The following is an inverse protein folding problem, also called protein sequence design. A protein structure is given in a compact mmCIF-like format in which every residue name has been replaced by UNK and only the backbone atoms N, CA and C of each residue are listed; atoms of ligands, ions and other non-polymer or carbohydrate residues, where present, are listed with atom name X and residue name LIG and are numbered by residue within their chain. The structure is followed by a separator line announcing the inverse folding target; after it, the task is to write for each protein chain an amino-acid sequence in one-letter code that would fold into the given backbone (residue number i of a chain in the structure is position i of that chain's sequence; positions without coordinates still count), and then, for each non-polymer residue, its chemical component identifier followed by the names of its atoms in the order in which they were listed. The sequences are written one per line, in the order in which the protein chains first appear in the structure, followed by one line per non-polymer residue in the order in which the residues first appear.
data_IF_493101780234
#
_entry.id   IF_493101780234
#
_cell.length_a   1.000
_cell.length_b   1.000
_cell.length_c   1.000
_cell.angle_alpha   90.00
_cell.angle_beta   90.00
_cell.angle_gamma   90.00
#
_symmetry.space_group_name_H-M   'P 1'
#
loop_
_entity.id
_entity.type
_entity.pdbx_description
1 polymer ?
#
# COMPACT_ATOMS: atom_id res chain seq x y z
N UNK A 1 -0.51 34.25 -28.18
CA UNK A 1 0.24 33.88 -26.95
C UNK A 1 -0.62 33.11 -25.83
N UNK A 2 -1.81 32.37 -25.75
CA UNK A 2 -2.44 31.58 -25.34
C UNK A 2 -2.19 30.25 -25.42
N UNK A 3 -1.92 29.85 -27.17
CA UNK A 3 -1.98 28.34 -27.66
C UNK A 3 -0.51 28.43 -27.24
N UNK A 4 0.57 28.95 -26.82
CA UNK A 4 2.08 28.50 -26.84
C UNK A 4 2.08 27.91 -25.96
N UNK A 5 1.53 28.60 -24.49
CA UNK A 5 1.38 27.85 -23.31
C UNK A 5 0.96 26.95 -22.86
N UNK A 6 -0.24 26.75 -24.13
CA UNK A 6 -1.08 25.72 -23.29
C UNK A 6 -0.66 24.08 -24.28
N UNK A 7 0.34 24.65 -25.73
CA UNK A 7 1.15 23.73 -25.84
C UNK A 7 2.82 23.12 -24.83
N UNK A 8 3.30 23.91 -24.41
CA UNK A 8 4.54 23.77 -23.29
C UNK A 8 3.82 23.26 -22.41
N UNK A 9 2.16 23.69 -21.54
CA UNK A 9 2.04 22.39 -20.32
C UNK A 9 1.66 21.27 -20.70
N UNK A 10 0.67 20.92 -21.95
CA UNK A 10 0.29 19.54 -22.87
C UNK A 10 1.73 19.03 -22.96
N UNK A 11 2.90 19.51 -23.17
CA UNK A 11 4.17 18.46 -22.98
C UNK A 11 4.64 18.57 -22.13
N UNK A 12 4.61 19.21 -21.17
CA UNK A 12 5.26 18.95 -19.87
C UNK A 12 4.24 17.63 -19.25
N UNK A 13 2.93 18.06 -19.33
CA UNK A 13 2.15 16.85 -18.30
C UNK A 13 2.22 15.43 -19.14
N UNK A 14 2.23 15.50 -20.96
CA UNK A 14 2.54 14.29 -21.48
C UNK A 14 3.90 13.70 -21.28
N UNK A 15 4.85 14.34 -21.12
CA UNK A 15 6.51 14.04 -20.35
C UNK A 15 5.91 13.23 -19.37
N UNK A 16 5.80 14.06 -18.42
CA UNK A 16 5.39 13.93 -17.37
C UNK A 16 4.52 12.63 -16.46
N UNK A 17 3.66 12.48 -17.25
CA UNK A 17 2.78 11.31 -17.58
C UNK A 17 3.67 9.71 -17.92
N UNK A 18 4.08 10.00 -18.73
CA UNK A 18 5.16 8.72 -19.47
C UNK A 18 6.29 8.69 -18.33
N UNK A 19 7.22 9.72 -17.62
CA UNK A 19 8.24 9.02 -17.08
C UNK A 19 7.75 9.00 -15.98
N UNK A 20 6.85 9.36 -15.18
CA UNK A 20 6.62 9.13 -14.14
C UNK A 20 5.90 8.06 -13.83
N UNK A 21 5.43 7.72 -14.65
CA UNK A 21 4.52 6.11 -14.68
C UNK A 21 6.06 5.08 -14.80
N UNK A 22 6.40 5.30 -15.41
CA UNK A 22 8.10 4.39 -15.59
C UNK A 22 8.85 4.02 -14.48
N UNK A 23 9.27 5.41 -13.52
CA UNK A 23 9.87 5.45 -12.77
C UNK A 23 9.03 4.71 -11.63
N UNK A 24 8.00 5.11 -11.08
CA UNK A 24 6.65 4.23 -10.40
C UNK A 24 6.78 2.92 -10.54
N UNK A 25 6.52 2.42 -11.77
CA UNK A 25 7.14 1.16 -11.91
C UNK A 25 8.23 0.28 -11.39
N UNK A 26 9.09 1.35 -11.93
CA UNK A 26 10.32 0.53 -11.20
C UNK A 26 10.65 0.95 -9.55
N UNK A 27 10.74 1.75 -8.94
CA UNK A 27 10.34 2.15 -7.29
C UNK A 27 9.16 0.86 -6.72
N UNK A 28 8.09 0.37 -7.52
CA UNK A 28 7.32 -0.39 -7.06
C UNK A 28 8.00 -1.73 -7.15
N UNK A 29 8.89 -2.02 -8.55
CA UNK A 29 9.17 -3.46 -8.79
C UNK A 29 10.39 -3.65 -7.66
N UNK A 30 10.99 -2.51 -7.23
CA UNK A 30 12.32 -2.52 -6.19
C UNK A 30 11.59 -3.41 -4.97
N UNK A 31 10.17 -2.96 -4.54
CA UNK A 31 9.88 -2.67 -2.73
C UNK A 31 9.50 -4.32 -3.04
N UNK A 32 9.04 -5.12 -4.27
CA UNK A 32 8.76 -6.48 -4.10
C UNK A 32 9.29 -7.47 -3.63
N UNK A 33 10.85 -7.20 -3.73
CA UNK A 33 11.85 -8.06 -2.91
C UNK A 33 11.98 -8.05 -1.11
N UNK A 34 11.34 -7.18 -0.67
CA UNK A 34 11.41 -6.99 0.53
C UNK A 34 10.25 -8.27 0.84
N UNK A 35 10.91 -9.25 1.75
CA UNK A 35 10.94 -10.76 2.42
C UNK A 35 9.67 -10.14 2.85
N UNK A 36 9.04 -11.14 3.41
CA UNK A 36 7.67 -10.64 4.25
C UNK A 36 8.14 -10.33 5.55
N UNK A 37 7.64 -9.32 5.69
CA UNK A 37 8.58 -8.04 6.84
C UNK A 37 7.68 -8.60 7.88
N UNK A 38 8.14 -9.37 9.00
CA UNK A 38 7.46 -10.45 10.57
C UNK A 38 6.70 -8.85 10.76
N UNK A 39 4.92 -8.99 10.71
CA UNK A 39 3.74 -7.96 11.11
C UNK A 39 4.73 -7.92 12.67
N UNK A 40 4.70 -6.81 13.02
CA UNK A 40 4.80 -6.63 14.31
C UNK A 40 3.18 -6.40 15.05
N UNK A 41 3.18 -6.08 16.70
CA UNK A 41 2.21 -6.46 17.39
C UNK A 41 2.19 -4.68 17.23
N UNK A 42 1.21 -3.79 16.88
CA UNK A 42 1.07 -2.72 16.67
C UNK A 42 1.30 -1.64 15.33
N UNK A 43 1.59 -2.45 14.18
CA UNK A 43 1.93 -2.20 13.02
C UNK A 43 0.63 -1.50 12.10
N UNK A 44 -0.07 -0.68 11.53
CA UNK A 44 -0.64 -0.45 10.77
C UNK A 44 -0.90 -0.84 9.19
N UNK A 45 -1.98 -2.09 8.80
CA UNK A 45 -2.36 -2.50 7.96
C UNK A 45 -3.43 -2.37 6.91
N UNK A 46 -3.16 -2.82 5.62
CA UNK A 46 -4.37 -2.88 5.08
C UNK A 46 -4.52 -4.22 4.47
N UNK A 47 -6.13 -4.13 5.25
CA UNK A 47 -6.96 -5.52 4.63
C UNK A 47 -7.57 -5.98 3.06
N UNK A 48 -6.84 -6.80 2.64
CA UNK A 48 -7.05 -6.72 0.94
C UNK A 48 -8.91 -7.62 1.14
N UNK A 49 -9.55 -6.72 -0.26
CA UNK A 49 -10.80 -7.29 -0.21
C UNK A 49 -10.79 -7.24 -1.68
N UNK A 50 -11.04 -8.31 -2.29
CA UNK A 50 -10.83 -8.97 -3.85
C UNK A 50 -12.19 -7.82 -4.33
N UNK A 51 -13.22 -7.32 -3.93
CA UNK A 51 -14.34 -6.93 -4.78
C UNK A 51 -13.81 -5.19 -4.89
N UNK A 52 -12.85 -4.82 -4.05
CA UNK A 52 -12.47 -3.45 -3.83
C UNK A 52 -11.28 -2.70 -4.41
N UNK A 53 -10.74 -1.58 -5.03
CA UNK A 53 -9.69 -1.56 -5.16
C UNK A 53 -8.96 -0.66 -3.87
N UNK A 54 -7.64 -1.00 -3.88
CA UNK A 54 -6.91 -0.82 -3.10
C UNK A 54 -6.73 0.31 -2.04
N UNK A 55 -7.24 1.68 -2.70
CA UNK A 55 -7.54 2.81 -2.22
C UNK A 55 -8.89 2.47 -0.82
N UNK A 56 -9.67 1.40 -1.19
CA UNK A 56 -10.70 1.25 -0.36
C UNK A 56 -10.33 0.37 0.61
N UNK A 57 -9.58 -0.39 0.37
CA UNK A 57 -9.16 -1.16 1.69
C UNK A 57 -9.35 -1.37 3.48
N UNK A 58 -9.85 -1.53 3.75
CA UNK A 58 -9.68 -0.91 5.09
C UNK A 58 -8.78 -1.45 5.83
N UNK A 59 -8.55 -0.48 7.33
CA UNK A 59 -7.30 -0.09 7.70
C UNK A 59 -7.41 -0.93 8.78
N UNK A 60 -6.38 -1.19 9.91
CA UNK A 60 -6.35 -1.91 10.84
C UNK A 60 -4.66 -2.02 11.58
N UNK A 61 -4.99 -2.25 13.14
CA UNK A 61 -3.65 -2.16 13.89
C UNK A 61 -3.60 -3.83 14.05
N UNK A 62 -2.44 -4.23 14.04
CA UNK A 62 -1.81 -5.54 14.32
C UNK A 62 -2.08 -6.21 15.48
N UNK A 63 -3.11 -6.78 16.64
CA UNK A 63 -3.16 -6.62 17.92
C UNK A 63 -2.40 -8.44 18.50
N UNK A 64 -1.60 -9.17 17.05
CA UNK A 64 -0.94 -10.19 17.96
C UNK A 64 -2.07 -11.58 17.43
N UNK A 65 -1.72 -12.86 17.10
CA UNK A 65 -2.60 -14.11 16.80
C UNK A 65 -2.31 -15.00 18.14
N UNK A 66 -3.16 -16.04 18.45
CA UNK A 66 -3.07 -16.87 19.73
C UNK A 66 -1.87 -17.88 19.46
N UNK A 67 -2.03 -17.87 18.06
CA UNK A 67 -0.69 -19.44 17.19
C UNK A 67 0.38 -18.60 17.03
N UNK A 68 1.84 -19.01 17.62
CA UNK A 68 3.21 -18.42 17.00
C UNK A 68 3.33 -19.00 15.44
N UNK A 69 2.04 -19.61 14.79
CA UNK A 69 2.06 -19.99 13.28
C UNK A 69 1.64 -18.88 12.76
N UNK A 70 2.46 -18.72 11.70
CA UNK A 70 2.81 -17.90 10.77
C UNK A 70 1.59 -17.26 9.78
N UNK A 71 0.93 -18.40 9.86
CA UNK A 71 -0.51 -18.26 8.40
C UNK A 71 -1.58 -17.10 8.79
N UNK A 72 -1.80 -16.98 9.87
CA UNK A 72 -3.13 -16.15 9.90
C UNK A 72 -2.58 -15.18 11.27
N UNK A 73 -3.04 -13.69 11.20
CA UNK A 73 -3.28 -12.69 11.99
C UNK A 73 -4.44 -11.96 12.60
N UNK A 74 -4.59 -11.66 13.57
CA UNK A 74 -5.63 -10.66 14.39
C UNK A 74 -5.74 -9.47 14.23
N UNK A 75 -6.15 -8.59 13.31
CA UNK A 75 -6.34 -7.17 13.32
C UNK A 75 -7.80 -6.49 13.76
N UNK A 76 -7.56 -5.62 14.84
CA UNK A 76 -8.10 -4.68 15.19
C UNK A 76 -8.68 -3.71 14.05
N UNK A 77 -9.81 -3.64 13.66
CA UNK A 77 -10.50 -2.59 12.71
C UNK A 77 -10.94 -1.76 13.48
N UNK A 78 -12.12 -0.68 13.22
CA UNK A 78 -12.59 0.48 13.57
C UNK A 78 -14.29 -0.16 14.15
N UNK A 79 -14.60 -1.34 13.20
CA UNK A 79 -15.43 -2.40 13.77
C UNK A 79 -15.17 -3.67 14.54
N UNK A 80 -14.30 -3.89 14.95
CA UNK A 80 -14.22 -4.76 15.81
C UNK A 80 -12.82 -5.58 15.34
N UNK A 81 -12.38 -6.77 16.18
CA UNK A 81 -11.04 -7.44 15.63
C UNK A 81 -11.65 -8.60 14.63
N UNK A 82 -10.77 -8.71 14.17
CA UNK A 82 -11.11 -9.98 12.27
C UNK A 82 -9.53 -10.14 12.68
N UNK A 83 -9.94 -11.97 12.17
CA UNK A 83 -8.70 -12.84 11.91
C UNK A 83 -8.78 -12.29 10.11
N UNK A 84 -7.10 -12.58 9.88
CA UNK A 84 -7.10 -12.63 8.31
C UNK A 84 -5.98 -13.35 8.18
N UNK A 85 -5.94 -13.76 6.80
CA UNK A 85 -4.54 -14.68 6.44
C UNK A 85 -3.42 -13.81 6.12
N UNK A 86 -2.28 -13.84 6.73
CA UNK A 86 -0.85 -13.01 6.57
C UNK A 86 -0.92 -12.50 5.19
N UNK A 87 -1.21 -13.32 3.69
CA UNK A 87 -1.32 -13.07 2.46
C UNK A 87 -1.96 -12.09 1.94
N UNK A 88 -3.17 -12.06 2.93
CA UNK A 88 -4.43 -11.08 2.56
C UNK A 88 -4.43 -9.66 3.35
N UNK A 89 -2.65 -9.26 4.21
CA UNK A 89 -2.94 -8.24 4.90
C UNK A 89 -1.34 -7.42 4.00
N UNK A 90 -1.56 -6.35 3.96
CA UNK A 90 -0.26 -5.82 3.64
C UNK A 90 -0.40 -4.32 4.55
N UNK A 91 1.57 -4.30 4.88
CA UNK A 91 2.00 -2.75 5.44
C UNK A 91 1.25 -2.12 5.19
N UNK A 92 1.17 -1.11 5.55
CA UNK A 92 0.76 0.59 5.32
C UNK A 92 2.44 1.23 4.94
N UNK A 93 2.66 1.85 3.70
CA UNK A 93 4.01 2.07 3.35
C UNK A 93 4.38 3.56 4.08
N UNK A 94 3.80 3.72 5.54
CA UNK A 94 4.57 4.78 6.18
C UNK A 94 5.04 4.75 7.09
N UNK A 95 6.54 4.86 6.96
CA UNK A 95 7.52 5.23 7.40
C UNK A 95 7.79 6.72 8.41
N UNK A 96 6.93 6.77 9.06
CA UNK A 96 6.59 7.78 9.74
C UNK A 96 8.17 8.20 10.81
N UNK A 97 9.31 7.82 10.06
CA UNK A 97 10.59 8.31 10.60
C UNK A 97 11.09 8.81 9.78
N UNK A 98 10.88 10.44 9.35
CA UNK A 98 11.67 11.79 9.42
C UNK A 98 12.21 12.30 10.98
#
# INVERSE_FOLDING_TARGET
MFKYKEQVINHFWRRWRKEYLLELRSANFTNKIATPSKFKIGDVVLLHEDKMPKHLWKCGVIRGGRDSKVRSCAVQTLSGVIKRPIQLIYKLELDLND
#
